data_IF_493695996101
#
_entry.id   IF_493695996101
#
_cell.length_a   1.000
_cell.length_b   1.000
_cell.length_c   1.000
_cell.angle_alpha   90.00
_cell.angle_beta   90.00
_cell.angle_gamma   90.00
#
_symmetry.space_group_name_H-M   'P 1'
#
loop_
_entity.id
_entity.type
_entity.pdbx_description
1 polymer ?
#
# COMPACT_ATOMS: atom_id res chain seq x y z
N UNK A 1 31.42 15.66 36.14
CA UNK A 1 31.18 14.44 36.62
C UNK A 1 30.46 13.70 35.39
N UNK A 2 30.80 12.75 34.81
CA UNK A 2 29.76 11.80 34.14
C UNK A 2 28.49 11.49 35.04
N UNK A 3 27.36 11.22 34.17
CA UNK A 3 26.27 10.42 34.79
C UNK A 3 25.87 9.70 33.73
N UNK A 4 25.78 8.49 34.42
CA UNK A 4 25.39 6.96 33.39
C UNK A 4 24.71 6.61 33.36
N UNK A 5 23.45 5.97 32.25
CA UNK A 5 21.74 5.78 32.30
C UNK A 5 22.10 4.34 32.10
N UNK A 6 21.73 3.18 32.92
CA UNK A 6 21.48 1.73 31.84
C UNK A 6 20.87 1.74 30.61
N UNK A 7 21.30 1.28 29.65
CA UNK A 7 20.17 1.11 28.45
C UNK A 7 18.79 0.48 28.68
N UNK A 8 18.34 -0.29 29.57
CA UNK A 8 16.99 -0.70 30.12
C UNK A 8 16.78 0.58 30.15
N UNK A 9 17.10 1.36 31.28
CA UNK A 9 16.22 2.85 31.33
C UNK A 9 16.22 3.79 30.58
N UNK A 10 17.55 4.07 29.77
CA UNK A 10 17.54 4.52 28.44
C UNK A 10 16.52 4.26 27.37
N UNK A 11 15.99 3.45 26.80
CA UNK A 11 15.32 2.70 26.33
C UNK A 11 13.73 2.79 26.47
N UNK A 12 13.08 2.77 27.96
CA UNK A 12 12.31 2.64 28.44
C UNK A 12 12.39 4.64 28.56
N UNK A 13 12.83 5.53 28.44
CA UNK A 13 12.64 7.05 28.54
C UNK A 13 12.82 7.46 27.06
N UNK A 14 13.45 7.33 26.42
CA UNK A 14 13.61 7.99 25.06
C UNK A 14 13.35 6.90 23.57
N UNK A 15 13.06 5.52 24.14
CA UNK A 15 13.69 4.53 23.20
C UNK A 15 14.71 3.89 23.34
N UNK A 16 14.73 3.18 22.06
CA UNK A 16 15.92 1.73 21.92
C UNK A 16 16.85 3.40 21.26
N UNK A 17 18.35 2.26 21.16
CA UNK A 17 19.61 3.47 20.70
C UNK A 17 20.66 2.17 20.14
N UNK A 18 21.27 2.72 19.23
CA UNK A 18 22.37 1.92 18.59
C UNK A 18 22.76 0.53 19.16
N UNK A 19 22.75 -0.53 18.95
CA UNK A 19 22.70 -2.23 19.11
C UNK A 19 22.01 -2.81 19.78
N UNK A 20 20.66 -1.80 20.09
CA UNK A 20 19.51 -2.19 20.77
C UNK A 20 18.53 -3.18 20.05
N UNK A 21 18.23 -3.91 20.24
CA UNK A 21 16.78 -4.97 19.30
C UNK A 21 15.72 -4.56 19.87
N UNK A 22 14.85 -4.32 18.56
CA UNK A 22 12.75 -4.33 19.07
C UNK A 22 12.73 -5.82 18.52
N UNK A 23 11.51 -6.52 19.00
CA UNK A 23 10.47 -7.49 18.44
C UNK A 23 9.42 -6.76 17.85
N UNK A 24 9.20 -7.49 15.89
CA UNK A 24 8.08 -6.65 16.04
C UNK A 24 6.66 -7.39 16.27
N UNK A 25 6.04 -7.32 16.68
CA UNK A 25 5.17 -7.55 17.90
C UNK A 25 4.73 -8.66 18.18
N UNK A 26 4.30 -10.01 17.92
CA UNK A 26 4.64 -11.25 18.74
C UNK A 26 5.04 -11.85 17.39
N UNK A 27 6.04 -11.38 16.73
CA UNK A 27 6.97 -12.06 15.30
C UNK A 27 8.08 -12.64 15.82
N UNK A 28 8.67 -13.68 15.69
CA UNK A 28 10.56 -13.79 15.78
C UNK A 28 11.17 -12.78 14.87
N UNK A 29 10.84 -11.62 14.29
CA UNK A 29 11.39 -10.54 13.54
C UNK A 29 12.25 -9.81 14.85
N UNK A 30 13.37 -8.98 14.64
CA UNK A 30 13.92 -8.81 15.23
C UNK A 30 14.81 -7.12 14.40
N UNK A 31 14.40 -6.25 15.03
CA UNK A 31 14.96 -4.73 14.43
C UNK A 31 16.43 -4.40 14.91
N UNK A 32 16.94 -4.14 14.49
CA UNK A 32 18.35 -3.78 15.84
C UNK A 32 18.81 -2.35 14.85
N UNK A 33 18.99 -1.82 16.16
CA UNK A 33 19.21 0.30 15.58
C UNK A 33 20.58 0.03 15.01
N UNK A 34 20.87 0.36 13.70
CA UNK A 34 22.25 0.59 13.10
C UNK A 34 22.76 1.70 13.76
N UNK A 35 21.97 2.73 13.39
CA UNK A 35 22.25 4.37 13.93
C UNK A 35 21.57 4.95 14.93
N UNK A 36 22.15 5.74 15.44
CA UNK A 36 20.94 6.91 16.40
C UNK A 36 22.10 8.35 16.00
N UNK A 37 21.23 9.38 15.59
CA UNK A 37 21.34 10.68 15.26
C UNK A 37 21.34 11.91 16.80
N UNK A 38 21.12 11.00 17.65
CA UNK A 38 21.05 12.10 18.77
C UNK A 38 22.68 11.79 19.41
N UNK A 39 22.76 12.93 20.50
CA UNK A 39 23.73 13.45 21.10
C UNK A 39 23.50 12.88 22.71
N UNK A 40 24.00 11.85 23.38
CA UNK A 40 23.16 11.34 24.61
C UNK A 40 23.35 12.33 25.66
N UNK A 41 22.33 12.45 26.51
CA UNK A 41 21.89 13.64 27.48
C UNK A 41 21.26 14.91 26.86
N UNK A 42 20.85 15.18 25.22
CA UNK A 42 20.54 16.04 24.95
C UNK A 42 19.40 15.89 24.00
N UNK A 43 18.66 14.60 24.57
CA UNK A 43 17.63 14.13 23.73
C UNK A 43 15.92 15.02 23.96
N UNK A 44 15.50 15.23 23.06
CA UNK A 44 14.77 16.28 22.47
C UNK A 44 13.30 15.34 23.28
N UNK A 45 12.69 15.87 24.75
CA UNK A 45 11.05 15.54 24.99
C UNK A 45 10.64 16.22 25.58
N UNK A 46 8.96 16.60 25.17
CA UNK A 46 8.07 17.58 25.00
C UNK A 46 7.27 16.85 26.41
N UNK A 47 7.08 18.15 27.20
CA UNK A 47 6.32 18.36 28.31
C UNK A 47 6.40 19.25 29.41
N UNK A 48 5.56 18.99 30.72
CA UNK A 48 6.10 19.83 31.77
C UNK A 48 7.27 19.61 32.48
N UNK A 49 7.81 20.57 32.41
CA UNK A 49 8.97 20.52 33.39
C UNK A 49 10.56 19.66 32.23
N UNK A 50 9.92 19.34 30.78
CA UNK A 50 11.06 18.70 30.34
C UNK A 50 11.76 19.60 28.98
N UNK A 51 12.29 19.12 28.08
CA UNK A 51 13.50 20.19 27.31
C UNK A 51 13.34 20.54 26.26
N UNK A 52 12.04 20.29 25.48
CA UNK A 52 11.08 21.28 24.36
C UNK A 52 10.60 22.80 25.25
N UNK A 53 11.55 23.57 25.37
CA UNK A 53 10.47 24.72 26.58
C UNK A 53 11.67 25.95 25.75
N UNK A 54 10.56 27.57 25.92
CA UNK A 54 11.32 28.71 25.32
C UNK A 54 12.80 28.54 26.47
N UNK A 55 13.76 29.32 25.27
CA UNK A 55 14.79 29.39 25.79
C UNK A 55 16.00 27.92 26.13
N UNK A 56 15.19 27.18 25.69
CA UNK A 56 15.62 25.37 26.43
C UNK A 56 15.82 24.61 25.11
N UNK A 57 15.33 23.55 24.60
CA UNK A 57 15.26 22.91 23.72
C UNK A 57 14.29 23.26 22.47
N UNK A 58 13.84 23.99 22.97
CA UNK A 58 13.34 25.28 21.82
C UNK A 58 13.94 26.73 21.98
N UNK A 59 14.22 27.18 20.67
CA UNK A 59 14.82 28.40 20.22
C UNK A 59 13.55 29.34 20.20
N UNK A 60 13.44 30.75 20.86
CA UNK A 60 12.28 31.47 20.97
C UNK A 60 12.83 32.54 20.21
N UNK A 61 13.99 33.00 19.23
CA UNK A 61 14.32 33.97 18.52
C UNK A 61 14.12 33.63 16.96
N UNK A 62 14.51 32.39 16.63
CA UNK A 62 13.82 31.82 15.30
C UNK A 62 12.75 32.55 14.76
N UNK A 63 12.49 32.48 13.11
CA UNK A 63 10.94 32.37 13.03
C UNK A 63 10.58 31.18 12.27
N UNK A 64 9.55 30.74 11.57
CA UNK A 64 9.27 29.72 10.85
C UNK A 64 9.83 29.95 9.27
N UNK A 65 10.21 30.88 8.61
CA UNK A 65 10.84 31.31 7.85
C UNK A 65 12.47 31.05 8.27
N UNK A 66 13.18 31.14 9.05
CA UNK A 66 14.47 30.82 9.17
C UNK A 66 14.63 28.94 9.49
N UNK A 67 14.14 28.20 8.44
CA UNK A 67 13.99 26.76 8.35
C UNK A 67 13.67 26.42 10.02
N UNK A 68 12.92 26.70 10.38
CA UNK A 68 12.10 26.25 11.43
C UNK A 68 10.79 25.58 11.01
N UNK A 69 10.75 23.90 11.32
CA UNK A 69 9.84 23.13 10.86
C UNK A 69 8.48 23.46 11.39
N UNK A 70 7.07 22.53 11.11
CA UNK A 70 5.89 23.35 11.44
C UNK A 70 5.38 21.65 12.23
N UNK A 71 6.45 20.68 12.30
CA UNK A 71 6.17 19.72 13.46
C UNK A 71 7.36 18.55 13.51
N UNK A 72 7.82 18.10 14.60
CA UNK A 72 8.82 17.23 14.86
C UNK A 72 8.60 15.72 15.80
N UNK A 73 8.53 15.11 14.85
CA UNK A 73 8.54 13.81 15.60
C UNK A 73 9.63 13.52 16.69
N UNK A 74 9.25 13.42 17.54
CA UNK A 74 10.67 12.92 18.58
C UNK A 74 11.54 11.56 18.65
N UNK A 75 12.43 11.37 18.71
CA UNK A 75 13.07 9.84 19.67
C UNK A 75 12.31 8.58 18.65
N UNK A 76 11.89 8.93 17.34
CA UNK A 76 11.37 7.78 16.64
C UNK A 76 12.61 6.51 15.82
N UNK A 77 12.64 5.78 15.91
CA UNK A 77 12.81 4.71 15.22
C UNK A 77 12.41 4.56 13.70
N UNK A 78 13.17 4.83 12.53
CA UNK A 78 12.62 4.70 11.89
C UNK A 78 13.27 3.02 10.87
N UNK A 79 12.15 2.55 10.43
CA UNK A 79 11.82 1.15 9.60
C UNK A 79 11.85 2.00 7.93
N UNK A 80 12.78 1.89 7.41
CA UNK A 80 12.84 1.76 6.35
C UNK A 80 14.14 1.28 5.24
N UNK A 81 13.34 1.20 4.30
CA UNK A 81 14.14 -0.10 2.85
C UNK A 81 15.91 0.91 3.43
N UNK A 82 16.43 2.24 3.17
CA UNK A 82 17.22 2.80 3.77
C UNK A 82 17.97 2.86 5.42
N UNK A 83 17.43 1.73 5.94
CA UNK A 83 18.11 1.05 7.21
C UNK A 83 17.08 1.21 8.21
N UNK A 84 17.71 0.94 9.16
CA UNK A 84 16.97 0.50 10.49
C UNK A 84 17.52 1.62 11.95
N UNK A 85 16.55 2.82 11.87
CA UNK A 85 17.95 3.95 12.55
C UNK A 85 16.82 4.89 13.74
N UNK A 86 17.50 5.11 14.75
CA UNK A 86 17.26 6.29 15.46
C UNK A 86 17.08 7.82 14.97
N UNK A 87 16.18 8.57 15.14
CA UNK A 87 16.21 10.00 14.41
C UNK A 87 15.11 10.93 14.77
N UNK A 88 15.18 12.25 14.96
CA UNK A 88 14.20 13.15 14.96
C UNK A 88 13.38 13.47 13.83
N UNK A 89 12.31 13.73 13.38
CA UNK A 89 12.03 13.39 11.45
C UNK A 89 10.94 14.37 11.66
N UNK A 90 11.50 15.61 10.95
CA UNK A 90 10.96 16.94 10.92
C UNK A 90 10.05 17.02 9.80
N UNK A 91 8.92 17.94 9.72
CA UNK A 91 8.19 18.06 8.76
C UNK A 91 7.89 19.51 8.52
N UNK A 92 7.76 19.92 7.52
CA UNK A 92 7.64 21.84 6.96
C UNK A 92 6.62 21.35 5.28
N UNK A 93 5.86 22.15 5.68
CA UNK A 93 4.68 22.71 4.65
C UNK A 93 4.22 21.17 3.94
N UNK A 94 4.20 20.27 5.13
CA UNK A 94 3.14 18.72 4.88
C UNK A 94 4.35 17.65 4.40
N UNK A 95 5.74 18.22 4.21
CA UNK A 95 6.78 17.42 3.73
C UNK A 95 7.66 16.85 4.56
N UNK A 96 8.24 15.83 4.51
CA UNK A 96 9.57 15.51 5.73
C UNK A 96 10.77 17.00 4.86
N UNK A 97 11.10 17.12 5.57
CA UNK A 97 12.05 18.22 5.87
C UNK A 97 13.61 17.96 5.81
N UNK A 98 13.99 17.28 7.27
CA UNK A 98 14.74 16.62 7.43
C UNK A 98 14.56 15.45 8.51
N UNK A 99 15.73 14.98 8.56
CA UNK A 99 16.09 13.43 9.62
C UNK A 99 17.34 13.47 10.10
N UNK A 100 17.10 13.93 11.45
CA UNK A 100 18.86 14.10 12.34
C UNK A 100 18.12 14.29 13.62
N UNK A 101 19.15 15.10 14.43
CA UNK A 101 18.80 15.44 15.77
C UNK A 101 18.50 16.88 15.52
N UNK A 102 16.93 17.24 16.30
CA UNK A 102 16.48 18.16 16.42
C UNK A 102 16.88 19.13 18.09
N UNK A 103 16.50 20.17 18.24
CA UNK A 103 16.82 20.78 19.39
C UNK A 103 16.84 22.30 19.08
N UNK A 104 17.51 23.18 20.00
CA UNK A 104 17.87 24.92 19.85
C UNK A 104 19.38 24.29 19.76
N UNK A 105 20.33 24.80 18.76
CA UNK A 105 21.38 25.19 18.40
C UNK A 105 22.47 26.14 19.45
N UNK A 106 21.80 26.89 20.45
CA UNK A 106 22.15 27.44 21.12
C UNK A 106 22.37 27.39 22.85
N UNK A 107 22.30 25.97 22.86
CA UNK A 107 22.50 25.39 23.92
C UNK A 107 23.04 23.63 23.95
N UNK A 108 22.38 23.02 22.89
CA UNK A 108 22.79 21.79 22.43
C UNK A 108 23.52 21.54 21.14
N UNK A 109 24.63 20.56 21.56
CA UNK A 109 25.54 19.98 20.23
C UNK A 109 24.72 19.51 19.83
N UNK A 110 25.67 19.26 17.65
CA UNK A 110 24.96 18.65 16.90
C UNK A 110 23.65 18.96 16.51
N UNK A 111 22.62 20.00 16.67
CA UNK A 111 21.53 20.12 16.26
C UNK A 111 21.41 20.27 14.45
N UNK A 112 20.33 19.66 13.46
CA UNK A 112 20.43 19.99 12.67
C UNK A 112 18.87 20.85 12.22
N UNK A 113 17.92 20.27 12.84
CA UNK A 113 16.40 20.52 13.02
C UNK A 113 16.32 21.63 13.90
N UNK A 114 16.46 22.72 14.05
CA UNK A 114 15.79 24.03 15.31
C UNK A 114 14.58 23.81 15.41
N UNK A 115 13.91 23.63 16.78
CA UNK A 115 13.14 23.58 17.03
C UNK A 115 12.24 25.20 17.79
N UNK A 116 11.21 25.90 16.83
CA UNK A 116 10.86 26.54 17.16
C UNK A 116 9.73 27.16 17.56
N UNK A 117 9.55 28.52 18.08
CA UNK A 117 7.82 28.64 18.29
C UNK A 117 6.49 28.12 17.33
N UNK A 118 7.00 27.75 16.13
CA UNK A 118 6.24 27.97 15.32
C UNK A 118 6.12 25.92 15.20
N UNK A 119 6.82 25.24 16.29
CA UNK A 119 6.78 23.97 15.72
C UNK A 119 5.85 22.94 16.79
N UNK A 120 5.12 22.46 16.04
CA UNK A 120 4.24 21.36 16.99
C UNK A 120 5.18 19.60 17.52
N UNK A 121 5.28 19.20 18.23
CA UNK A 121 6.15 17.83 18.60
C UNK A 121 4.78 16.94 18.92
N UNK A 122 5.54 15.74 18.72
CA UNK A 122 5.30 14.35 18.57
C UNK A 122 5.87 13.32 18.88
N UNK A 123 4.97 13.10 20.34
CA UNK A 123 6.11 11.90 20.91
C UNK A 123 6.57 10.49 20.22
N UNK A 124 7.39 10.31 19.75
CA UNK A 124 7.75 9.23 19.11
C UNK A 124 8.58 8.47 20.05
N UNK A 125 9.13 8.51 20.79
CA UNK A 125 10.03 7.56 21.95
C UNK A 125 8.84 6.20 21.85
N UNK A 126 9.33 4.91 22.23
CA UNK A 126 9.05 3.85 22.02
C UNK A 126 7.88 3.32 20.90
N UNK A 127 7.81 3.99 19.50
CA UNK A 127 7.65 4.16 18.25
C UNK A 127 8.19 3.71 17.75
N UNK A 128 7.75 3.00 16.33
CA UNK A 128 8.16 2.92 15.08
C UNK A 128 7.74 3.65 14.02
N UNK A 129 8.03 4.17 13.25
CA UNK A 129 8.28 4.97 12.27
C UNK A 129 8.42 4.62 11.21
N UNK A 130 6.92 4.28 9.96
CA UNK A 130 7.38 3.62 8.37
C UNK A 130 7.31 4.46 7.78
N UNK A 131 7.39 4.70 6.27
CA UNK A 131 6.64 5.45 5.26
C UNK A 131 4.93 4.49 5.27
N UNK A 132 4.04 5.55 4.96
CA UNK A 132 3.02 4.85 4.88
C UNK A 132 2.79 3.71 4.04
N UNK A 133 1.65 2.91 3.45
CA UNK A 133 1.81 2.06 2.78
C UNK A 133 1.13 2.33 1.45
N UNK A 134 1.73 1.60 0.40
CA UNK A 134 1.38 2.30 -1.35
C UNK A 134 0.45 0.60 -1.68
N UNK A 135 -0.90 0.46 -1.28
CA UNK A 135 -1.15 -0.26 -2.27
C UNK A 135 -1.81 0.06 -3.72
N UNK A 136 -1.35 -1.17 -4.58
CA UNK A 136 -1.15 -0.92 -6.06
C UNK A 136 -2.47 -1.46 -6.88
N UNK A 137 -2.98 -2.38 -5.88
CA UNK A 137 -4.30 -3.57 -6.44
C UNK A 137 -5.45 -3.24 -6.07
N UNK A 138 -6.13 -1.87 -6.41
CA UNK A 138 -6.88 -1.30 -5.22
C UNK A 138 -8.18 -1.80 -6.34
N UNK A 139 -9.43 -1.85 -6.10
CA UNK A 139 -10.96 -2.05 -6.32
C UNK A 139 -11.59 -0.95 -5.86
N UNK A 140 -12.26 0.15 -6.41
CA UNK A 140 -13.07 0.83 -5.79
C UNK A 140 -14.50 0.67 -5.86
N UNK A 141 -14.73 -0.42 -4.82
CA UNK A 141 -15.97 -0.62 -4.85
C UNK A 141 -16.53 0.20 -3.89
N UNK A 142 -16.22 0.65 -2.51
CA UNK A 142 -17.31 1.12 -1.44
C UNK A 142 -15.92 2.19 -0.94
N UNK A 143 -16.56 3.24 -0.54
CA UNK A 143 -15.86 4.61 0.49
C UNK A 143 -15.74 4.25 1.51
N UNK A 144 -16.05 3.14 1.96
CA UNK A 144 -15.88 2.54 3.46
C UNK A 144 -14.76 1.72 3.33
N UNK A 145 -14.09 1.29 2.66
CA UNK A 145 -12.52 0.54 2.42
C UNK A 145 -11.48 1.63 2.52
N UNK A 146 -12.01 3.17 2.51
CA UNK A 146 -10.75 4.09 2.79
C UNK A 146 -10.54 4.21 4.51
N UNK A 147 -11.00 4.14 5.71
CA UNK A 147 -10.82 4.49 6.86
C UNK A 147 -10.38 2.67 7.21
N UNK A 148 -10.48 1.89 6.03
CA UNK A 148 -9.92 0.24 6.64
C UNK A 148 -8.45 0.06 6.16
N UNK A 149 -8.20 0.80 5.32
CA UNK A 149 -6.80 1.20 4.53
C UNK A 149 -5.92 2.17 5.85
N UNK A 150 -6.67 3.35 5.82
CA UNK A 150 -5.92 4.25 6.94
C UNK A 150 -5.41 3.02 8.49
N UNK A 151 -6.31 2.66 9.07
CA UNK A 151 -6.24 2.09 10.25
C UNK A 151 -5.38 0.65 9.89
N UNK A 152 -4.75 0.17 8.64
CA UNK A 152 -3.89 -0.53 8.53
C UNK A 152 -2.78 -0.54 8.42
N UNK A 153 -2.14 1.43 8.02
CA UNK A 153 -0.82 1.73 7.63
C UNK A 153 -1.16 2.30 6.28
N UNK A 154 -2.04 2.26 5.43
CA UNK A 154 -1.96 2.08 4.18
C UNK A 154 -2.29 4.07 3.93
N UNK A 155 -1.94 4.46 3.05
CA UNK A 155 -1.66 6.21 2.79
C UNK A 155 -1.97 6.34 1.50
N UNK A 156 -1.76 5.30 0.61
CA UNK A 156 -2.02 5.39 -0.88
C UNK A 156 -2.55 4.05 -1.64
N UNK A 157 -3.76 4.90 -2.53
CA UNK A 157 -4.34 3.59 -2.87
C UNK A 157 -4.01 3.69 -4.37
N UNK A 158 -4.28 2.71 -5.35
CA UNK A 158 -4.08 2.88 -6.79
C UNK A 158 -4.53 1.63 -6.97
N UNK A 159 -5.62 1.71 -8.34
CA UNK A 159 -6.39 1.02 -9.13
C UNK A 159 -7.42 1.19 -9.85
N UNK A 160 -8.78 0.89 -9.79
CA UNK A 160 -9.68 1.30 -10.29
C UNK A 160 -10.91 0.81 -10.58
N UNK A 161 -12.22 1.87 -10.12
CA UNK A 161 -13.18 1.76 -10.27
C UNK A 161 -14.46 2.66 -10.32
N UNK A 162 -15.72 2.26 -10.18
CA UNK A 162 -16.78 2.90 -10.29
C UNK A 162 -17.76 2.56 -8.60
N UNK A 163 -17.16 2.06 -8.11
CA UNK A 163 -18.19 1.54 -7.14
C UNK A 163 -18.65 0.40 -7.43
N UNK A 164 -20.04 -0.71 -6.73
CA UNK A 164 -20.04 -1.73 -6.76
C UNK A 164 -20.63 -2.32 -8.00
N UNK A 165 -20.27 -1.91 -9.11
CA UNK A 165 -20.24 -1.94 -10.53
C UNK A 165 -19.88 -3.80 -11.00
N UNK A 166 -20.51 -4.00 -11.63
CA UNK A 166 -19.66 -5.78 -11.87
C UNK A 166 -18.42 -5.25 -12.61
N UNK A 167 -18.55 -4.31 -13.28
CA UNK A 167 -16.52 -3.91 -14.05
C UNK A 167 -15.48 -3.86 -12.63
N UNK A 168 -16.28 -3.21 -12.01
CA UNK A 168 -15.28 -2.75 -10.46
C UNK A 168 -15.17 -4.23 -9.87
N UNK A 169 -16.22 -4.22 -9.39
CA UNK A 169 -15.98 -5.87 -8.72
C UNK A 169 -15.19 -7.29 -9.27
N UNK A 170 -14.61 -6.74 -10.36
CA UNK A 170 -13.96 -7.79 -11.21
C UNK A 170 -12.63 -7.63 -11.41
N UNK A 171 -12.53 -6.08 -11.49
CA UNK A 171 -11.68 -5.38 -12.03
C UNK A 171 -11.55 -4.17 -11.73
N UNK A 172 -9.52 -3.63 -11.22
CA UNK A 172 -8.94 -2.39 -11.19
C UNK A 172 -8.83 -1.62 -12.15
N UNK A 173 -10.39 -1.35 -12.48
CA UNK A 173 -11.02 -0.62 -13.71
C UNK A 173 -11.73 1.09 -13.68
N UNK A 174 -11.09 2.19 -14.09
CA UNK A 174 -12.13 3.25 -14.18
C UNK A 174 -12.69 3.58 -15.44
N UNK A 175 -13.48 3.42 -16.40
CA UNK A 175 -12.81 2.92 -17.84
C UNK A 175 -14.04 4.51 -18.31
N UNK A 176 -13.25 5.15 -19.44
CA UNK A 176 -13.70 6.16 -20.20
C UNK A 176 -12.96 7.81 -19.23
N UNK A 177 -13.14 8.34 -20.37
CA UNK A 177 -13.05 9.85 -19.78
C UNK A 177 -13.82 10.11 -18.39
N UNK A 178 -15.19 10.40 -18.74
CA UNK A 178 -16.20 10.41 -18.07
C UNK A 178 -16.13 9.78 -16.21
N UNK A 179 -16.28 8.31 -16.81
CA UNK A 179 -16.30 8.17 -14.94
C UNK A 179 -14.75 8.23 -14.55
N UNK A 180 -13.94 8.06 -15.03
CA UNK A 180 -12.19 9.03 -14.36
C UNK A 180 -12.55 10.45 -13.77
N UNK A 181 -12.77 11.46 -15.45
CA UNK A 181 -13.66 12.14 -14.03
C UNK A 181 -14.73 12.48 -12.84
N UNK A 182 -15.44 11.72 -12.90
CA UNK A 182 -16.52 11.55 -11.29
C UNK A 182 -15.55 11.01 -10.65
N UNK A 183 -14.87 9.95 -10.65
CA UNK A 183 -14.05 9.27 -10.06
C UNK A 183 -12.84 10.29 -9.28
N UNK A 184 -11.68 11.38 -9.86
CA UNK A 184 -11.29 12.17 -9.06
C UNK A 184 -12.23 13.19 -8.26
N UNK A 185 -13.83 13.71 -8.86
CA UNK A 185 -14.64 14.57 -8.15
C UNK A 185 -14.80 13.94 -6.71
N UNK A 186 -14.72 12.83 -6.91
CA UNK A 186 -15.06 11.62 -5.52
C UNK A 186 -14.11 11.62 -4.32
N UNK A 187 -12.64 11.89 -5.08
CA UNK A 187 -11.51 11.50 -3.97
C UNK A 187 -11.35 12.61 -3.78
N UNK A 188 -11.40 13.65 -4.35
CA UNK A 188 -11.60 15.20 -3.08
C UNK A 188 -11.80 15.36 -1.83
N UNK A 189 -13.24 14.55 -1.54
CA UNK A 189 -13.74 13.98 -0.21
C UNK A 189 -13.15 12.64 0.94
N UNK A 190 -11.87 12.62 0.47
CA UNK A 190 -11.37 10.91 1.10
C UNK A 190 -9.79 11.95 1.33
N UNK A 191 -9.17 11.40 2.80
CA UNK A 191 -8.15 11.58 3.35
C UNK A 191 -7.07 10.76 3.08
N UNK A 192 -6.74 10.44 1.33
CA UNK A 192 -6.05 9.14 1.16
C UNK A 192 -5.38 9.70 -0.16
N UNK A 193 -4.02 9.09 -0.73
CA UNK A 193 -3.39 9.74 -2.03
C UNK A 193 -4.47 8.41 -2.68
N UNK A 194 -4.74 8.78 -3.87
CA UNK A 194 -5.49 8.28 -4.93
C UNK A 194 -5.01 8.17 -6.30
N UNK A 195 -5.02 7.07 -7.33
CA UNK A 195 -4.19 6.93 -8.57
C UNK A 195 -5.76 5.40 -9.35
N UNK A 196 -5.87 5.71 -9.99
CA UNK A 196 -6.68 5.63 -10.85
C UNK A 196 -6.31 5.13 -12.65
N UNK A 197 -6.55 3.75 -12.62
CA UNK A 197 -6.28 2.93 -13.67
C UNK A 197 -7.47 3.17 -14.95
N UNK A 198 -6.83 3.46 -16.10
CA UNK A 198 -7.95 3.21 -17.29
C UNK A 198 -8.09 1.84 -17.72
N UNK A 199 -8.99 1.56 -18.24
CA UNK A 199 -9.34 0.39 -19.59
C UNK A 199 -8.38 0.12 -20.33
N UNK A 200 -6.93 -0.87 -20.57
CA UNK A 200 -5.74 -1.65 -21.03
C UNK A 200 -6.76 -2.19 -22.24
N UNK A 201 -7.90 -1.97 -22.71
CA UNK A 201 -8.48 -2.76 -23.94
C UNK A 201 -9.03 -1.88 -24.96
N UNK A 202 -8.05 -2.19 -26.26
CA UNK A 202 -8.66 -1.47 -27.50
C UNK A 202 -7.57 -2.70 -28.39
N UNK A 203 -8.30 -1.86 -29.91
CA UNK A 203 -7.18 -2.24 -30.73
C UNK A 203 -6.69 -1.18 -31.40
N UNK A 204 -6.78 0.13 -30.86
CA UNK A 204 -5.77 1.09 -31.23
C UNK A 204 -5.44 2.12 -30.27
N UNK A 205 -4.80 3.25 -30.33
CA UNK A 205 -4.47 3.54 -28.90
C UNK A 205 -4.91 5.15 -28.82
N UNK A 206 -5.69 5.74 -29.49
CA UNK A 206 -6.22 6.53 -28.90
C UNK A 206 -7.75 6.38 -27.81
N UNK A 207 -8.65 5.13 -28.05
CA UNK A 207 -9.49 4.97 -27.04
C UNK A 207 -8.45 4.76 -25.46
N UNK A 208 -7.71 4.39 -25.56
CA UNK A 208 -6.46 4.28 -24.03
C UNK A 208 -5.95 5.72 -24.09
N UNK A 209 -5.38 6.33 -24.46
CA UNK A 209 -4.78 7.71 -24.38
C UNK A 209 -5.79 8.74 -24.04
N UNK A 210 -7.15 8.68 -24.56
CA UNK A 210 -7.87 9.54 -23.91
C UNK A 210 -8.28 9.87 -22.05
N UNK A 211 -8.14 8.44 -21.68
CA UNK A 211 -8.46 7.53 -20.79
C UNK A 211 -7.14 8.62 -19.81
N UNK A 212 -6.08 8.45 -20.17
CA UNK A 212 -4.84 8.83 -19.57
C UNK A 212 -4.93 10.24 -19.49
N UNK A 213 -5.08 11.54 -20.63
CA UNK A 213 -5.29 12.56 -20.84
C UNK A 213 -6.68 13.16 -19.62
N UNK A 214 -7.19 12.06 -19.82
CA UNK A 214 -8.42 12.25 -18.38
C UNK A 214 -8.35 12.91 -16.97
N UNK A 215 -6.85 11.72 -16.28
CA UNK A 215 -6.52 11.84 -15.67
C UNK A 215 -6.24 10.56 -15.18
N UNK A 216 -6.27 9.00 -15.93
CA UNK A 216 -5.87 7.91 -15.39
C UNK A 216 -4.28 7.76 -15.24
N UNK A 217 -3.88 7.48 -14.38
CA UNK A 217 -2.28 7.15 -14.14
C UNK A 217 -1.66 5.98 -14.35
N UNK A 218 -2.17 5.43 -15.06
CA UNK A 218 -1.92 4.11 -16.02
C UNK A 218 -3.37 3.37 -16.18
N UNK A 219 -2.65 1.84 -16.95
CA UNK A 219 -3.87 1.10 -17.73
C UNK A 219 -4.07 -0.08 -16.70
N UNK A 220 -4.77 -0.97 -16.92
CA UNK A 220 -5.28 -1.89 -16.52
C UNK A 220 -5.69 -3.24 -17.75
N UNK A 221 -5.02 -3.91 -17.68
CA UNK A 221 -5.35 -5.18 -18.76
C UNK A 221 -5.57 -5.74 -18.17
N UNK A 222 -7.14 -6.77 -18.43
CA UNK A 222 -7.42 -7.72 -17.61
C UNK A 222 -8.75 -8.35 -18.53
N UNK A 223 -8.36 -9.91 -18.49
CA UNK A 223 -8.84 -11.07 -19.18
C UNK A 223 -10.53 -10.89 -19.15
N UNK A 224 -11.50 -10.83 -17.91
CA UNK A 224 -12.58 -10.61 -17.79
C UNK A 224 -12.98 -9.57 -18.92
N UNK A 225 -12.08 -8.45 -19.47
CA UNK A 225 -12.85 -7.65 -20.70
C UNK A 225 -11.38 -7.92 -21.91
N UNK A 226 -10.83 -8.84 -22.35
CA UNK A 226 -9.59 -9.57 -22.96
C UNK A 226 -8.65 -8.99 -23.18
N UNK A 227 -7.63 -9.92 -22.23
CA UNK A 227 -6.25 -9.79 -22.30
C UNK A 227 -5.34 -10.27 -23.33
N UNK A 228 -5.69 -10.18 -24.05
CA UNK A 228 -5.28 -10.04 -26.02
C UNK A 228 -4.04 -9.97 -26.44
N UNK A 229 -3.31 -10.26 -26.77
CA UNK A 229 -2.18 -9.65 -27.35
C UNK A 229 -2.42 -8.02 -28.09
N UNK A 230 -3.17 -7.85 -29.08
CA UNK A 230 -3.32 -6.74 -29.09
C UNK A 230 -4.05 -5.47 -27.74
N UNK A 231 -4.63 -5.99 -26.90
CA UNK A 231 -4.90 -4.97 -25.84
C UNK A 231 -3.78 -4.66 -25.24
N UNK A 232 -2.76 -5.63 -25.14
CA UNK A 232 -1.56 -5.65 -24.16
C UNK A 232 -0.38 -4.41 -25.22
N UNK A 233 -0.53 -5.45 -26.08
CA UNK A 233 0.85 -4.36 -27.35
C UNK A 233 -0.03 -2.84 -27.14
N UNK A 234 -1.32 -2.83 -27.59
CA UNK A 234 -1.76 -1.21 -27.45
C UNK A 234 -1.59 -0.47 -26.55
N UNK A 235 -2.06 -1.25 -25.29
CA UNK A 235 -1.93 -0.66 -23.82
C UNK A 235 -0.21 -0.04 -23.78
N UNK A 236 0.49 -0.90 -23.83
CA UNK A 236 2.50 -0.67 -23.83
C UNK A 236 2.85 0.38 -24.64
N UNK A 237 1.82 0.78 -26.21
CA UNK A 237 2.75 1.84 -26.73
C UNK A 237 2.39 3.15 -26.08
N UNK A 238 0.58 2.85 -25.55
CA UNK A 238 0.45 4.02 -24.85
C UNK A 238 0.85 4.76 -23.32
N UNK A 239 1.28 3.56 -22.67
CA UNK A 239 2.52 3.25 -21.47
C UNK A 239 3.62 4.44 -22.11
N UNK A 240 4.39 3.45 -22.81
CA UNK A 240 5.68 4.41 -23.53
C UNK A 240 5.34 6.00 -23.75
N UNK A 241 4.56 6.55 -24.62
CA UNK A 241 4.11 7.73 -25.39
C UNK A 241 3.93 8.46 -23.75
N UNK A 242 2.73 7.71 -22.99
CA UNK A 242 2.27 8.72 -21.59
C UNK A 242 3.38 8.59 -20.78
N UNK A 243 4.16 7.95 -20.23
CA UNK A 243 5.27 7.39 -19.39
C UNK A 243 3.84 7.13 -18.34
N UNK A 244 3.44 5.76 -18.49
CA UNK A 244 2.30 5.37 -17.40
C UNK A 244 2.68 4.35 -17.07
N UNK A 245 2.37 3.30 -15.86
CA UNK A 245 2.18 2.08 -16.18
C UNK A 245 1.37 1.43 -16.65
N UNK A 246 1.44 -0.04 -16.59
CA UNK A 246 0.46 -1.00 -17.56
C UNK A 246 0.41 -2.05 -16.20
N UNK A 247 -0.08 -2.51 -15.24
CA UNK A 247 -0.92 -3.49 -14.65
C UNK A 247 -1.56 -4.23 -15.35
N UNK A 248 -1.07 -5.70 -15.05
CA UNK A 248 -2.03 -7.10 -16.32
C UNK A 248 -2.42 -7.73 -14.94
N UNK A 249 -3.70 -8.84 -15.72
CA UNK A 249 -4.41 -10.13 -15.27
C UNK A 249 -4.49 -10.38 -16.36
N UNK A 250 -3.45 -11.72 -16.68
CA UNK A 250 -3.52 -12.07 -17.86
C UNK A 250 -4.56 -13.39 -18.17
N UNK A 251 -4.36 -13.38 -19.56
CA UNK A 251 -5.79 -14.55 -19.90
C UNK A 251 -5.50 -15.77 -19.70
N UNK A 252 -5.81 -16.54 -17.88
CA UNK A 252 -6.05 -17.21 -17.84
C UNK A 252 -6.47 -19.15 -18.48
N UNK A 253 -7.40 -18.68 -18.84
CA UNK A 253 -8.25 -19.58 -20.32
C UNK A 253 -6.98 -20.05 -21.50
N UNK A 254 -5.72 -19.38 -21.93
CA UNK A 254 -5.16 -19.85 -22.83
C UNK A 254 -5.69 -19.23 -23.94
N UNK A 255 -6.73 -18.52 -24.03
CA UNK A 255 -7.69 -18.50 -25.15
C UNK A 255 -6.98 -17.70 -26.44
N UNK A 256 -6.26 -16.10 -26.48
CA UNK A 256 -5.74 -16.07 -27.23
C UNK A 256 -4.26 -16.73 -27.53
N UNK A 257 -3.86 -17.73 -26.62
CA UNK A 257 -2.41 -17.93 -26.53
C UNK A 257 -2.10 -18.45 -25.23
N UNK A 258 -1.25 -18.86 -24.98
CA UNK A 258 -0.30 -19.24 -23.77
C UNK A 258 0.52 -18.08 -23.17
N UNK A 259 1.13 -18.36 -21.92
CA UNK A 259 1.73 -17.54 -21.63
C UNK A 259 3.51 -16.50 -22.55
N UNK A 260 3.83 -17.88 -23.01
CA UNK A 260 5.14 -17.26 -24.35
C UNK A 260 4.55 -16.24 -25.15
N UNK A 261 3.04 -16.27 -25.58
CA UNK A 261 2.38 -15.33 -26.53
C UNK A 261 2.11 -13.96 -26.12
N UNK A 262 1.71 -14.00 -24.47
CA UNK A 262 1.83 -13.07 -23.34
C UNK A 262 3.18 -12.40 -24.01
N UNK A 263 3.93 -12.97 -23.14
CA UNK A 263 5.66 -12.43 -22.94
C UNK A 263 5.96 -11.80 -24.29
N UNK A 264 5.54 -12.70 -24.95
CA UNK A 264 5.93 -11.91 -26.55
C UNK A 264 5.11 -10.67 -27.32
N UNK A 265 4.15 -10.61 -26.73
CA UNK A 265 3.31 -9.50 -26.82
C UNK A 265 3.64 -8.06 -25.84
N UNK A 266 4.55 -8.47 -24.96
CA UNK A 266 5.01 -7.82 -24.53
C UNK A 266 6.91 -7.16 -24.96
N UNK A 267 7.12 -8.13 -25.21
CA UNK A 267 8.44 -7.50 -26.53
C UNK A 267 9.05 -7.08 -25.74
N UNK A 268 9.88 -7.31 -24.46
CA UNK A 268 10.61 -6.46 -23.37
C UNK A 268 10.06 -5.20 -22.67
N UNK A 269 9.28 -4.37 -22.95
CA UNK A 269 8.57 -3.51 -22.25
C UNK A 269 8.66 -3.58 -20.53
N UNK A 270 8.09 -2.47 -20.26
CA UNK A 270 7.70 -2.73 -18.82
C UNK A 270 6.24 -3.29 -18.49
N UNK A 271 6.25 -3.84 -17.75
CA UNK A 271 4.52 -4.47 -17.10
C UNK A 271 4.76 -4.79 -15.55
N UNK A 272 4.09 -4.52 -15.00
CA UNK A 272 3.16 -4.81 -13.66
C UNK A 272 2.31 -6.30 -13.79
N UNK A 273 2.95 -7.11 -13.68
CA UNK A 273 2.24 -8.33 -13.34
C UNK A 273 1.65 -8.74 -11.74
N UNK A 274 0.33 -8.59 -11.95
CA UNK A 274 -0.46 -8.48 -10.58
C UNK A 274 -0.52 -10.36 -10.58
N UNK A 275 -0.76 -10.36 -8.85
CA UNK A 275 -0.97 -11.49 -8.54
C UNK A 275 -0.02 -13.23 -8.91
N UNK A 276 1.01 -12.77 -8.97
CA UNK A 276 1.79 -13.24 -10.14
C UNK A 276 1.87 -15.09 -9.44
N UNK A 277 1.09 -15.13 -8.10
CA UNK A 277 1.47 -16.66 -7.66
C UNK A 277 -0.14 -17.70 -8.65
N UNK A 278 -0.89 -17.07 -9.07
CA UNK A 278 -2.11 -17.66 -9.68
C UNK A 278 -1.16 -18.34 -10.85
N UNK A 279 -2.24 -20.01 -11.24
CA UNK A 279 -1.72 -20.91 -11.81
C UNK A 279 -1.39 -20.41 -13.14
N UNK A 280 -1.97 -19.51 -13.59
CA UNK A 280 -1.76 -18.65 -14.94
C UNK A 280 -0.91 -18.19 -14.74
N UNK A 281 -0.32 -17.21 -14.17
CA UNK A 281 1.08 -16.68 -13.35
C UNK A 281 1.88 -17.12 -13.12
N UNK A 282 1.97 -18.15 -12.93
CA UNK A 282 2.66 -19.28 -12.29
C UNK A 282 3.92 -19.41 -12.96
N UNK A 283 3.49 -19.99 -14.26
CA UNK A 283 4.84 -19.65 -15.40
C UNK A 283 5.27 -18.49 -15.59
N UNK A 284 4.91 -17.60 -15.42
CA UNK A 284 5.22 -16.19 -15.12
C UNK A 284 6.52 -16.08 -14.07
N UNK A 285 6.35 -17.08 -13.17
CA UNK A 285 7.78 -17.15 -12.23
C UNK A 285 9.17 -17.34 -12.66
N UNK A 286 8.86 -18.10 -14.65
CA UNK A 286 10.19 -17.79 -15.03
C UNK A 286 10.74 -16.61 -15.49
N UNK A 287 9.81 -15.52 -15.88
CA UNK A 287 10.14 -14.08 -16.23
C UNK A 287 10.05 -13.10 -15.10
N UNK A 288 9.45 -13.47 -13.78
CA UNK A 288 9.89 -12.55 -12.81
C UNK A 288 11.60 -12.39 -12.12
N UNK A 289 12.26 -13.14 -13.25
CA UNK A 289 13.42 -12.77 -13.62
C UNK A 289 14.35 -11.92 -14.85
N UNK A 290 12.90 -11.34 -15.43
CA UNK A 290 13.63 -10.82 -16.73
C UNK A 290 13.87 -9.32 -15.73
N UNK A 291 14.38 -8.23 -16.12
CA UNK A 291 14.54 -7.00 -15.50
C UNK A 291 13.45 -6.10 -15.81
N UNK A 292 12.65 -5.95 -16.54
CA UNK A 292 11.80 -5.09 -16.97
C UNK A 292 10.52 -5.71 -16.59
N UNK A 293 10.31 -6.36 -15.86
CA UNK A 293 9.44 -7.25 -15.31
C UNK A 293 8.67 -7.19 -13.65
N UNK A 294 8.51 -6.01 -12.84
CA UNK A 294 8.12 -5.59 -11.67
C UNK A 294 6.67 -6.50 -11.42
N UNK A 295 7.01 -7.48 -9.99
CA UNK A 295 6.08 -8.01 -9.72
C UNK A 295 5.23 -7.50 -8.69
N UNK A 296 3.89 -7.71 -8.39
CA UNK A 296 3.02 -7.74 -6.69
C UNK A 296 2.07 -8.79 -6.27
N UNK A 297 2.17 -9.97 -5.55
CA UNK A 297 0.86 -10.33 -5.17
C UNK A 297 -0.26 -9.89 -4.52
N UNK A 298 -0.84 -9.76 -4.45
CA UNK A 298 -2.25 -9.68 -3.43
C UNK A 298 -1.43 -9.54 -2.28
N UNK A 299 -1.44 -8.56 -1.71
CA UNK A 299 -0.58 -9.22 0.01
C UNK A 299 0.47 -10.07 0.18
N UNK A 300 1.11 -10.13 1.10
CA UNK A 300 2.06 -10.44 1.11
C UNK A 300 1.56 -12.34 0.97
N UNK A 301 2.90 -12.75 0.06
CA UNK A 301 2.73 -14.31 0.01
C UNK A 301 2.39 -15.06 0.92
N UNK A 302 1.18 -15.17 1.61
CA UNK A 302 1.04 -15.60 3.04
C UNK A 302 1.65 -17.23 2.94
N UNK A 303 2.72 -17.16 4.63
CA UNK A 303 2.81 -18.44 4.64
C UNK A 303 2.05 -19.84 4.25
N UNK A 304 2.25 -21.27 3.44
CA UNK A 304 1.21 -21.58 3.55
C UNK A 304 0.79 -22.32 4.76
N UNK A 305 0.00 -22.17 5.31
CA UNK A 305 -1.23 -22.23 6.43
C UNK A 305 -2.10 -23.71 6.18
N UNK A 306 -2.28 -24.29 6.98
CA UNK A 306 -3.45 -25.54 7.01
C UNK A 306 -4.36 -25.37 6.45
N UNK A 307 -5.23 -23.78 6.69
CA UNK A 307 -6.28 -23.73 6.10
C UNK A 307 -6.17 -22.90 4.61
N UNK A 308 -4.92 -22.72 4.31
CA UNK A 308 -4.95 -22.44 2.88
C UNK A 308 -5.15 -23.42 1.50
N UNK A 309 -4.91 -24.74 2.06
CA UNK A 309 -5.19 -25.81 0.92
C UNK A 309 -7.02 -25.89 0.57
N UNK A 310 -8.01 -25.14 0.23
CA UNK A 310 -9.08 -25.07 -0.19
C UNK A 310 -9.42 -24.38 -1.61
N UNK A 311 -8.26 -24.64 -2.59
CA UNK A 311 -9.20 -23.96 -3.54
C UNK A 311 -10.26 -23.56 -4.05
N UNK A 312 -11.35 -24.44 -3.20
CA UNK A 312 -12.73 -24.56 -3.65
C UNK A 312 -13.46 -22.88 -2.90
N UNK A 313 -13.25 -22.56 -1.57
CA UNK A 313 -13.61 -20.97 -1.13
C UNK A 313 -13.57 -19.92 -2.00
N UNK A 314 -12.01 -19.95 -2.03
CA UNK A 314 -11.13 -18.63 -2.99
C UNK A 314 -11.94 -18.78 -4.24
N UNK A 315 -12.07 -19.81 -5.14
CA UNK A 315 -12.28 -20.08 -6.42
C UNK A 315 -13.64 -20.14 -6.93
N UNK A 316 -14.37 -20.30 -6.02
CA UNK A 316 -16.44 -19.91 -5.44
C UNK A 316 -16.20 -17.97 -4.84
N UNK A 317 -15.28 -17.63 -4.24
CA UNK A 317 -15.37 -16.23 -4.30
C UNK A 317 -15.20 -15.79 -5.74
N UNK A 318 -13.94 -15.65 -6.05
CA UNK A 318 -13.35 -15.43 -7.22
C UNK A 318 -14.79 -15.57 -8.64
N UNK A 319 -15.33 -16.49 -8.71
CA UNK A 319 -16.19 -17.05 -9.40
C UNK A 319 -16.89 -15.84 -9.11
N UNK A 320 -17.58 -15.86 -7.97
CA UNK A 320 -18.80 -15.02 -7.65
C UNK A 320 -18.80 -13.68 -8.19
N UNK A 321 -17.45 -13.19 -8.28
CA UNK A 321 -16.69 -11.77 -8.36
C UNK A 321 -16.94 -11.48 -10.05
N UNK A 322 -16.70 -12.40 -10.74
CA UNK A 322 -16.62 -12.69 -12.26
C UNK A 322 -17.67 -13.34 -13.11
N UNK A 323 -18.89 -14.24 -12.11
CA UNK A 323 -20.34 -14.64 -12.35
C UNK A 323 -21.56 -13.75 -12.64
N UNK A 324 -21.34 -13.00 -11.93
CA UNK A 324 -22.58 -12.10 -12.54
C UNK A 324 -23.11 -11.36 -13.83
N UNK A 325 -22.41 -12.16 -14.89
CA UNK A 325 -22.49 -11.15 -15.95
C UNK A 325 -23.03 -12.74 -16.85
N UNK A 326 -22.62 -14.01 -16.67
CA UNK A 326 -22.85 -14.94 -17.40
C UNK A 326 -23.42 -16.84 -17.31
N UNK A 327 -24.59 -16.56 -17.46
CA UNK A 327 -25.57 -17.64 -16.89
C UNK A 327 -25.23 -19.23 -17.60
N UNK A 328 -24.50 -19.30 -18.69
CA UNK A 328 -24.28 -19.83 -20.03
C UNK A 328 -23.40 -21.20 -19.68
N UNK A 329 -22.32 -21.31 -18.34
CA UNK A 329 -21.26 -22.36 -18.33
C UNK A 329 -21.75 -23.80 -17.76
N UNK A 330 -22.99 -23.76 -17.74
CA UNK A 330 -23.46 -25.00 -16.66
C UNK A 330 -23.66 -26.76 -17.43
N UNK A 331 -23.36 -26.42 -18.73
CA UNK A 331 -23.33 -27.65 -19.49
C UNK A 331 -21.84 -28.58 -19.15
N UNK A 332 -20.95 -28.21 -19.42
CA UNK A 332 -19.35 -28.85 -19.40
C UNK A 332 -19.36 -29.86 -17.58
N UNK A 333 -19.84 -29.92 -17.07
CA UNK A 333 -19.47 -29.99 -15.50
C UNK A 333 -20.22 -31.24 -14.75
N UNK A 334 -20.91 -32.26 -16.17
CA UNK A 334 -22.10 -33.24 -15.16
C UNK A 334 -21.02 -34.59 -15.71
N UNK A 335 -19.69 -34.85 -15.89
CA UNK A 335 -19.10 -36.01 -16.52
C UNK A 335 -17.96 -36.79 -15.46
N UNK A 336 -17.68 -36.18 -14.09
CA UNK A 336 -16.82 -36.06 -13.02
C UNK A 336 -17.15 -36.45 -11.59
N UNK A 337 -18.49 -37.14 -11.19
CA UNK A 337 -18.93 -37.41 -10.27
C UNK A 337 -19.18 -38.53 -9.73
N UNK A 338 -18.06 -39.39 -8.59
CA UNK A 338 -17.87 -40.43 -8.08
C UNK A 338 -19.01 -40.52 -6.93
N UNK A 339 -19.74 -41.40 -6.15
CA UNK A 339 -20.66 -41.61 -6.02
C UNK A 339 -20.85 -41.70 -4.53
N UNK A 340 -21.10 -41.46 -3.55
CA UNK A 340 -21.42 -41.50 -2.25
C UNK A 340 -20.81 -40.83 -1.43
N UNK A 341 -21.40 -40.40 -0.31
CA UNK A 341 -21.18 -39.79 0.60
C UNK A 341 -22.20 -39.06 1.88
N UNK A 342 -22.69 -38.86 2.95
CA UNK A 342 -23.73 -38.42 3.34
C UNK A 342 -23.42 -37.29 3.47
N UNK A 343 -25.02 -36.18 3.41
CA UNK A 343 -25.44 -35.34 3.46
C UNK A 343 -25.02 -34.88 4.55
N UNK A 344 -24.85 -33.04 5.12
CA UNK A 344 -24.56 -33.08 6.28
C UNK A 344 -26.23 -32.01 6.42
N UNK A 345 -26.83 -32.25 7.55
CA UNK A 345 -27.94 -31.65 7.82
C UNK A 345 -28.26 -29.79 8.25
N UNK A 346 -29.26 -29.71 7.56
CA UNK A 346 -29.05 -27.89 7.53
C UNK A 346 -29.13 -27.12 8.98
N UNK A 347 -28.68 -26.51 8.66
CA UNK A 347 -28.24 -25.26 10.17
C UNK A 347 -29.44 -24.98 11.18
N UNK A 348 -29.60 -25.18 12.22
CA UNK A 348 -30.83 -24.51 12.67
C UNK A 348 -31.06 -23.17 13.14
N UNK A 349 -31.67 -22.78 12.45
CA UNK A 349 -32.38 -20.93 12.65
C UNK A 349 -32.52 -20.63 14.14
N UNK A 350 -31.72 -20.01 14.32
CA UNK A 350 -31.66 -19.19 15.82
C UNK A 350 -32.31 -17.99 15.76
N UNK A 351 -33.73 -17.39 15.87
CA UNK A 351 -34.46 -16.84 15.89
C UNK A 351 -33.83 -15.81 17.28
N UNK A 352 -33.46 -14.63 17.40
CA UNK A 352 -33.62 -13.58 18.20
C UNK A 352 -34.63 -12.54 17.74
N UNK A 353 -35.59 -12.26 18.32
CA UNK A 353 -36.34 -11.17 18.59
C UNK A 353 -35.63 -10.02 19.20
N UNK A 354 -35.72 -9.04 18.26
CA UNK A 354 -35.37 -7.39 19.27
C UNK A 354 -36.50 -6.76 19.70
N UNK A 355 -36.87 -7.08 20.72
CA UNK A 355 -38.33 -6.09 21.08
C UNK A 355 -37.39 -4.80 21.26
N UNK A 356 -38.30 -3.52 21.06
CA UNK A 356 -38.63 -2.31 20.87
C UNK A 356 -38.56 -1.95 22.24
N UNK A 357 -37.81 -0.41 23.02
CA UNK A 357 -38.43 0.69 23.13
C UNK A 357 -38.32 0.51 24.64
N UNK A 358 -37.95 2.01 25.70
CA UNK A 358 -38.59 2.93 25.33
C UNK A 358 -37.74 3.97 24.90
#
# INVERSE_FOLDING_TARGET
MSFEISRKQYADLYGPTTGDSIRLADTELFLEIEKDYTVYGEEVMFGGGKVVRDGMGQNGQVTRDEDVPDTVISNVVVLDYTGIYKADVALKDGHIFKIGKAGNPQIADGVDIVIGASTEMIAGEGKILTAGGVDTHIHYISPDQVPTALCSGITTMVGGGTGPAEGTKATTITPGKWHISRMLQAAEGLPINIGLFGKGHASATEPLAEQIRAGAVGLKVHEDWGATTSSIDMSLRVADEYDVQVAIHTDTLNECGFVEDTIKAIDGRVIHTFHTEAPAAATLRTSSRSPDCPTCSRHPPTPRSRTRATPSKSTWTCSWCATTSTRTSRKTWRSLIPASGPKPSPPKTCSRTWASSP
#
